data_IF_948611143493
#
_entry.id   IF_948611143493
#
_cell.length_a   1.000
_cell.length_b   1.000
_cell.length_c   1.000
_cell.angle_alpha   90.00
_cell.angle_beta   90.00
_cell.angle_gamma   90.00
#
_symmetry.space_group_name_H-M   'P 1'
#
loop_
_entity.id
_entity.type
_entity.pdbx_description
1 polymer ?
#
# COMPACT_ATOMS: atom_id res chain seq x y z
N UNK A 1 -3.06 -12.73 -21.23
CA UNK A 1 -4.04 -11.81 -19.34
C UNK A 1 -2.80 -11.08 -18.60
N UNK A 2 -2.90 -10.47 -17.76
CA UNK A 2 -1.87 -9.51 -17.15
C UNK A 2 -1.95 -10.34 -15.86
N UNK A 3 -0.84 -10.76 -15.14
CA UNK A 3 -0.95 -11.76 -14.02
C UNK A 3 -1.16 -10.55 -12.70
N UNK A 4 -2.03 -10.96 -12.02
CA UNK A 4 -2.06 -10.14 -10.93
C UNK A 4 -1.26 -10.02 -9.90
N UNK A 5 -0.68 -8.46 -9.15
CA UNK A 5 0.53 -8.95 -8.65
C UNK A 5 0.08 -9.82 -7.06
N UNK A 6 0.90 -10.70 -6.63
CA UNK A 6 0.83 -11.49 -5.55
C UNK A 6 1.54 -11.14 -3.89
N UNK A 7 1.64 -11.07 -3.22
CA UNK A 7 2.07 -10.92 -1.69
C UNK A 7 3.57 -11.39 -1.77
N UNK A 8 3.71 -12.75 -2.58
CA UNK A 8 5.28 -13.16 -2.63
C UNK A 8 6.00 -12.16 -3.18
N UNK A 9 5.54 -11.92 -4.95
CA UNK A 9 6.34 -11.17 -5.64
C UNK A 9 7.57 -10.34 -5.01
N UNK A 10 8.29 -10.30 -5.87
CA UNK A 10 9.94 -9.33 -5.33
C UNK A 10 9.74 -8.08 -5.69
N UNK A 11 10.28 -7.09 -5.30
CA UNK A 11 10.27 -6.38 -5.62
C UNK A 11 10.70 -5.54 -7.07
N UNK A 12 11.63 -6.73 -7.60
CA UNK A 12 11.85 -7.00 -9.41
C UNK A 12 10.70 -7.10 -9.91
N UNK A 13 10.09 -7.82 -9.49
CA UNK A 13 8.80 -8.63 -10.46
C UNK A 13 7.92 -7.79 -10.10
N UNK A 14 7.79 -6.73 -9.17
CA UNK A 14 6.74 -5.80 -9.19
C UNK A 14 6.98 -4.53 -10.08
N UNK A 15 8.21 -4.39 -10.22
CA UNK A 15 9.15 -3.96 -10.81
C UNK A 15 8.33 -3.64 -12.24
N UNK A 16 9.10 -4.66 -12.82
CA UNK A 16 8.67 -5.56 -14.25
C UNK A 16 6.87 -5.50 -14.93
N UNK A 17 6.33 -5.96 -13.68
CA UNK A 17 4.87 -5.94 -13.88
C UNK A 17 3.77 -4.34 -13.83
N UNK A 18 4.42 -3.85 -13.27
CA UNK A 18 4.23 -2.03 -13.25
C UNK A 18 4.56 -1.26 -14.06
N UNK A 19 6.03 -1.96 -14.85
CA UNK A 19 6.86 -1.16 -15.66
C UNK A 19 7.36 -0.10 -15.06
N UNK A 20 7.85 0.17 -13.70
CA UNK A 20 8.47 1.71 -13.17
C UNK A 20 10.10 1.41 -13.00
N UNK A 21 10.46 1.79 -12.66
CA UNK A 21 11.68 2.46 -12.39
C UNK A 21 11.85 1.91 -10.88
N UNK A 22 13.53 1.92 -10.47
CA UNK A 22 13.43 1.90 -9.13
C UNK A 22 13.21 3.32 -7.74
N UNK A 23 12.86 4.41 -8.63
CA UNK A 23 13.20 5.71 -7.43
C UNK A 23 11.67 5.86 -8.02
N UNK A 24 10.48 5.11 -8.90
CA UNK A 24 8.87 5.14 -8.90
C UNK A 24 8.07 4.25 -7.89
N UNK A 25 9.20 3.33 -8.03
CA UNK A 25 8.86 1.83 -6.40
C UNK A 25 9.24 2.28 -5.32
N UNK A 26 10.34 3.09 -4.78
CA UNK A 26 10.74 4.23 -4.10
C UNK A 26 9.04 4.65 -3.16
N UNK A 27 9.27 5.48 -4.81
CA UNK A 27 8.34 6.84 -4.44
C UNK A 27 6.80 5.76 -3.69
N UNK A 28 6.21 4.81 -4.53
CA UNK A 28 5.34 4.45 -4.19
C UNK A 28 5.17 3.57 -2.79
N UNK A 29 6.26 2.98 -2.46
CA UNK A 29 6.39 3.13 -0.76
C UNK A 29 6.35 3.98 0.03
N UNK A 30 6.69 4.78 -0.07
CA UNK A 30 6.94 6.34 0.36
C UNK A 30 5.24 6.91 0.59
N UNK A 31 4.83 6.62 -0.35
CA UNK A 31 2.76 7.62 -0.59
C UNK A 31 2.17 6.15 0.29
N UNK A 32 2.42 4.96 0.36
CA UNK A 32 2.16 4.06 0.66
C UNK A 32 2.28 4.57 2.51
N UNK A 33 3.23 4.30 3.16
CA UNK A 33 3.63 4.80 4.23
C UNK A 33 2.67 6.28 4.66
N UNK A 34 2.94 7.37 4.26
CA UNK A 34 1.92 8.49 4.05
C UNK A 34 0.64 8.26 4.25
N UNK A 35 -0.09 7.76 3.41
CA UNK A 35 -1.29 7.21 3.39
C UNK A 35 -2.12 6.62 4.65
N UNK A 36 -1.21 5.61 4.84
CA UNK A 36 -0.91 4.76 6.69
C UNK A 36 -1.27 5.72 7.48
N UNK A 37 0.25 6.50 7.85
CA UNK A 37 0.07 7.33 8.55
C UNK A 37 -0.74 8.23 8.87
N UNK A 38 -1.14 9.22 7.69
CA UNK A 38 -2.00 10.22 7.54
C UNK A 38 -3.86 9.34 8.28
N UNK A 39 -3.66 8.44 7.91
CA UNK A 39 -5.42 7.40 8.34
C UNK A 39 -4.94 7.16 9.73
N UNK A 40 -3.93 6.50 10.34
CA UNK A 40 -4.14 6.02 11.63
C UNK A 40 -3.87 7.73 12.46
N UNK A 41 -3.33 8.46 12.22
CA UNK A 41 -3.39 9.76 12.90
C UNK A 41 -4.94 10.64 12.84
N UNK A 42 -5.47 10.17 11.71
CA UNK A 42 -6.91 10.97 11.97
C UNK A 42 -8.24 9.90 12.41
N UNK A 43 -7.69 8.93 12.53
CA UNK A 43 -9.15 7.52 13.21
C UNK A 43 -8.18 6.38 13.84
N UNK A 44 -7.75 7.17 14.81
CA UNK A 44 -7.14 6.33 16.18
C UNK A 44 -7.57 5.24 17.14
N UNK A 45 -9.19 5.36 16.72
CA UNK A 45 -10.03 4.54 17.45
C UNK A 45 -10.00 3.36 15.95
N UNK A 46 -10.17 2.69 14.80
CA UNK A 46 -10.17 2.32 13.63
C UNK A 46 -9.31 0.87 13.83
N UNK A 47 -10.15 0.15 13.15
CA UNK A 47 -9.44 -1.58 13.05
C UNK A 47 -8.15 -1.12 12.42
N UNK A 48 -8.16 -0.76 11.27
CA UNK A 48 -6.68 -0.14 10.57
C UNK A 48 -5.82 0.05 11.85
N UNK A 49 -5.81 1.34 12.33
CA UNK A 49 -5.59 2.00 13.46
C UNK A 49 -5.05 1.30 14.09
N UNK A 50 -5.07 0.13 14.86
CA UNK A 50 -5.36 -1.18 15.62
C UNK A 50 -3.80 -1.69 15.17
N UNK A 51 -2.69 -2.25 16.12
CA UNK A 51 -1.62 -3.29 15.46
C UNK A 51 -1.84 -4.14 15.88
N UNK A 52 -2.97 -4.49 16.68
CA UNK A 52 -3.04 -5.95 17.49
C UNK A 52 -4.04 -6.70 16.08
N UNK A 53 -4.62 -5.81 15.56
CA UNK A 53 -5.62 -6.78 14.09
C UNK A 53 -5.57 -6.65 13.17
N UNK A 54 -5.81 -8.41 12.44
CA UNK A 54 -4.67 -8.69 11.25
C UNK A 54 -5.47 -7.98 10.41
N UNK A 55 -4.83 -8.20 9.18
CA UNK A 55 -4.94 -7.37 7.47
C UNK A 55 -6.94 -7.84 7.25
N UNK A 56 -6.88 -8.96 7.45
CA UNK A 56 -8.16 -10.04 7.73
C UNK A 56 -9.45 -9.13 8.33
N UNK A 57 -9.13 -8.71 9.54
CA UNK A 57 -10.07 -8.17 10.33
C UNK A 57 -10.44 -6.55 10.38
N UNK A 58 -9.43 -6.57 9.43
CA UNK A 58 -9.65 -4.32 9.00
C UNK A 58 -11.12 -4.64 7.86
N UNK A 59 -12.25 -3.81 8.14
CA UNK A 59 -13.12 -3.86 7.54
C UNK A 59 -12.89 -3.52 6.19
N UNK A 60 -13.71 -3.54 5.08
CA UNK A 60 -13.40 -2.96 3.55
C UNK A 60 -13.50 -1.85 3.33
N UNK A 61 -14.77 -1.21 4.13
CA UNK A 61 -14.51 0.06 3.91
C UNK A 61 -13.05 1.16 4.57
N UNK A 62 -12.31 0.59 5.45
CA UNK A 62 -11.35 1.12 5.89
C UNK A 62 -10.36 0.89 4.71
N UNK A 63 -10.09 -0.53 4.47
CA UNK A 63 -8.74 -0.66 3.34
C UNK A 63 -9.45 0.10 2.35
N UNK A 64 -10.76 0.15 1.40
CA UNK A 64 -11.07 1.07 0.81
C UNK A 64 -10.50 2.90 0.49
N UNK A 65 -10.63 3.17 2.29
CA UNK A 65 -10.57 4.44 2.29
C UNK A 65 -8.93 5.12 2.53
N UNK A 66 -8.23 4.00 2.67
CA UNK A 66 -6.28 4.50 2.57
C UNK A 66 -6.12 4.00 1.34
N UNK A 67 -6.75 3.23 0.42
CA UNK A 67 -6.77 2.94 -0.35
C UNK A 67 -6.64 4.21 -1.97
N UNK A 68 -8.17 4.75 -1.07
CA UNK A 68 -8.00 6.23 -2.29
C UNK A 68 -6.85 7.19 -1.59
N UNK A 69 -6.66 7.20 -0.45
CA UNK A 69 -5.81 8.09 -0.17
C UNK A 69 -3.83 7.98 -0.65
N UNK A 70 -4.06 6.85 -1.16
CA UNK A 70 -2.94 6.17 -1.92
C UNK A 70 -3.01 6.68 -3.19
N UNK A 71 -4.15 6.47 -3.91
CA UNK A 71 -4.11 6.72 -5.30
C UNK A 71 -3.95 8.20 -5.42
N UNK A 72 -4.75 8.92 -4.96
CA UNK A 72 -4.80 10.66 -4.65
C UNK A 72 -3.31 11.11 -4.65
N UNK A 73 -2.36 10.30 -3.67
CA UNK A 73 -1.03 10.65 -3.75
C UNK A 73 -0.47 10.14 -5.14
N UNK A 74 -0.66 9.22 -5.70
CA UNK A 74 0.18 8.48 -6.87
C UNK A 74 -0.34 9.31 -7.87
N UNK A 75 -1.52 10.14 -8.11
CA UNK A 75 -2.28 11.01 -9.26
C UNK A 75 -1.29 12.03 -9.01
N UNK A 76 -1.53 13.06 -8.01
CA UNK A 76 -0.76 14.55 -7.80
C UNK A 76 0.62 13.59 -7.86
N UNK A 77 1.39 12.56 -7.72
CA UNK A 77 2.51 12.66 -8.07
C UNK A 77 3.15 12.12 -9.62
N UNK A 78 1.97 12.08 -10.76
CA UNK A 78 2.46 11.40 -11.78
C UNK A 78 2.79 9.93 -11.76
N UNK A 79 2.52 8.90 -11.11
CA UNK A 79 3.23 8.05 -10.43
C UNK A 79 3.32 6.94 -11.41
N UNK A 80 1.72 6.75 -12.31
CA UNK A 80 1.44 5.91 -13.02
C UNK A 80 1.31 6.45 -14.77
N UNK A 81 1.51 7.93 -15.20
CA UNK A 81 1.65 8.44 -15.93
C UNK A 81 2.44 7.87 -16.94
N UNK A 82 3.68 7.21 -17.09
CA UNK A 82 3.95 6.75 -18.02
C UNK A 82 4.10 4.98 -18.07
N UNK A 83 2.97 4.37 -17.08
CA UNK A 83 3.03 2.86 -16.75
C UNK A 83 2.09 2.07 -17.86
N UNK A 84 2.12 1.35 -18.39
CA UNK A 84 1.42 0.72 -19.48
C UNK A 84 0.43 -0.71 -18.87
N UNK A 85 0.76 -0.61 -17.88
CA UNK A 85 0.00 -1.28 -16.96
C UNK A 85 -1.29 -1.41 -16.59
N UNK A 86 -2.16 -2.33 -16.95
CA UNK A 86 -3.63 -1.73 -16.50
C UNK A 86 -3.69 -1.95 -15.32
N UNK A 87 -5.39 -1.55 -14.91
CA UNK A 87 -5.91 -0.82 -13.95
C UNK A 87 -5.54 -2.23 -12.69
N UNK A 88 -6.14 -3.19 -13.16
CA UNK A 88 -6.30 -3.86 -12.60
C UNK A 88 -5.00 -4.22 -11.46
N UNK A 89 -3.85 -4.28 -12.16
CA UNK A 89 -2.77 -4.52 -11.91
C UNK A 89 -2.10 -3.40 -10.95
N UNK A 90 -2.44 -1.96 -11.03
CA UNK A 90 -2.24 -1.11 -10.49
C UNK A 90 -2.82 -1.66 -8.88
N UNK A 91 -4.50 -1.39 -9.25
CA UNK A 91 -5.03 -1.67 -7.85
C UNK A 91 -4.38 -2.94 -7.34
N UNK A 92 -3.88 -3.95 -7.65
CA UNK A 92 -3.59 -4.82 -6.81
C UNK A 92 -1.84 -4.87 -5.96
N UNK A 93 -0.73 -3.74 -6.83
CA UNK A 93 0.14 -3.18 -6.70
C UNK A 93 -0.02 -1.87 -4.76
N UNK A 94 -1.06 -1.37 -5.08
CA UNK A 94 -1.50 -0.42 -4.68
C UNK A 94 -1.76 -1.06 -3.06
N UNK A 95 -3.00 -2.23 -3.08
CA UNK A 95 -3.13 -3.01 -2.19
C UNK A 95 -2.39 -3.99 -1.21
N UNK A 96 -1.34 -4.36 -2.24
CA UNK A 96 -0.43 -5.14 -2.02
C UNK A 96 0.78 -4.30 -0.76
N UNK A 97 1.05 -3.07 -1.41
CA UNK A 97 2.20 -2.38 -0.65
C UNK A 97 1.66 -1.75 0.37
N UNK A 98 0.55 -1.59 0.58
CA UNK A 98 -0.38 -1.02 1.70
C UNK A 98 -0.24 -1.98 3.00
N UNK A 99 -0.88 -3.39 2.43
CA UNK A 99 -0.48 -4.80 3.34
C UNK A 99 0.26 -4.64 3.86
N UNK A 100 1.69 -4.74 3.24
CA UNK A 100 3.39 -4.77 3.23
C UNK A 100 3.55 -3.66 4.36
N UNK A 101 2.89 -2.29 4.08
CA UNK A 101 3.27 -1.30 4.74
C UNK A 101 2.80 -1.37 6.20
N UNK A 102 1.58 -1.81 6.17
CA UNK A 102 0.65 -2.11 7.93
C UNK A 102 1.48 -3.32 8.55
N UNK A 103 1.84 -4.22 8.03
CA UNK A 103 2.68 -5.36 8.41
C UNK A 103 4.21 -4.92 9.32
N UNK A 104 4.50 -4.09 8.16
CA UNK A 104 5.71 -3.41 9.06
C UNK A 104 5.59 -2.74 10.20
N UNK A 105 4.44 -1.52 10.17
CA UNK A 105 3.78 -0.87 11.02
C UNK A 105 3.75 -1.64 12.25
N UNK A 106 3.09 -2.50 12.53
CA UNK A 106 2.77 -3.70 13.47
C UNK A 106 3.79 -4.04 13.87
N UNK A 107 4.97 -4.53 13.35
CA UNK A 107 5.97 -5.41 13.77
C UNK A 107 6.42 -4.75 14.84
N UNK A 108 6.80 -3.09 14.06
CA UNK A 108 7.52 -1.84 14.53
C UNK A 108 6.99 -1.42 16.41
N UNK A 109 5.34 -1.77 16.07
CA UNK A 109 4.39 -1.23 17.40
C UNK A 109 4.83 -2.59 18.22
N UNK A 110 4.57 -3.83 18.18
CA UNK A 110 4.45 -5.35 18.72
C UNK A 110 6.17 -4.84 19.75
N UNK A 111 7.22 -4.14 19.04
CA UNK A 111 8.79 -4.12 19.23
C UNK A 111 9.17 -3.27 20.51
N UNK A 112 7.77 -2.33 20.20
CA UNK A 112 8.30 -0.72 20.82
C UNK A 112 6.91 -1.23 22.67
N UNK A 113 6.44 -2.08 22.52
CA UNK A 113 5.26 -1.90 23.51
C UNK A 113 5.60 -3.62 23.98
N UNK A 114 6.29 -4.25 23.46
CA UNK A 114 6.96 -5.70 24.35
C UNK A 114 7.71 -5.82 25.17
#
# INVERSE_FOLDING_TARGET
>A
MATPIRVRDSTSEIRAKLGLNEGELKNLTTYARIAHKEYCESNKDSVWANFNKTWTEVPQFEKTEVTKKLVELCEKARLFTNTKAPQSIIDSALAQRLNLTRQGWQRRQRMEYA
#
